data_IF_838610601102
#
_entry.id   IF_838610601102
#
_cell.length_a   1.000
_cell.length_b   1.000
_cell.length_c   1.000
_cell.angle_alpha   90.00
_cell.angle_beta   90.00
_cell.angle_gamma   90.00
#
_symmetry.space_group_name_H-M   'P 1'
#
loop_
_entity.id
_entity.type
_entity.pdbx_description
1 polymer ?
#
# COMPACT_ATOMS: atom_id res chain seq x y z
N UNK A 1 7.11 -17.88 18.95
CA UNK A 1 6.36 -16.42 18.97
C UNK A 1 5.86 -16.46 17.54
N UNK A 2 4.64 -15.78 17.41
CA UNK A 2 4.02 -15.22 16.15
C UNK A 2 4.29 -13.44 16.18
N UNK A 3 4.66 -12.49 14.99
CA UNK A 3 4.79 -11.12 15.03
C UNK A 3 4.20 -10.88 13.59
N UNK A 4 3.16 -10.00 13.82
CA UNK A 4 2.81 -9.48 12.74
C UNK A 4 3.87 -8.32 11.86
N UNK A 5 3.95 -8.54 10.79
CA UNK A 5 5.14 -7.40 10.24
C UNK A 5 4.25 -6.45 9.32
N UNK A 6 3.44 -5.35 9.67
CA UNK A 6 2.57 -4.38 8.86
C UNK A 6 3.35 -2.98 9.80
N UNK A 7 2.72 -1.97 8.91
CA UNK A 7 3.13 -0.39 8.94
C UNK A 7 2.57 -0.28 10.01
N UNK A 8 2.09 1.32 10.63
CA UNK A 8 1.36 2.21 11.26
C UNK A 8 -0.02 2.73 11.34
N UNK A 9 -0.02 2.63 9.65
CA UNK A 9 -1.30 3.14 8.69
C UNK A 9 -2.37 2.10 7.91
N UNK A 10 -2.92 1.78 9.14
CA UNK A 10 -3.95 0.53 8.19
C UNK A 10 -4.94 1.73 7.18
N UNK A 11 -5.18 1.75 6.18
CA UNK A 11 -5.95 2.10 5.12
C UNK A 11 -6.48 1.57 4.24
N UNK A 12 -7.33 1.56 3.86
CA UNK A 12 -8.61 1.26 2.91
C UNK A 12 -7.74 0.80 1.33
N UNK A 13 -7.80 -0.50 0.78
CA UNK A 13 -7.07 -0.96 -0.04
C UNK A 13 -7.37 0.05 -1.43
N UNK A 14 -8.19 0.97 -1.49
CA UNK A 14 -8.68 1.47 -2.78
C UNK A 14 -8.02 2.90 -2.56
N UNK A 15 -7.32 3.71 -1.01
CA UNK A 15 -7.15 4.68 -0.92
C UNK A 15 -5.19 4.41 -1.23
N UNK A 16 -4.96 3.52 -0.57
CA UNK A 16 -3.46 2.78 -1.41
C UNK A 16 -3.53 3.20 -2.85
N UNK A 17 -3.91 2.44 -3.53
CA UNK A 17 -3.95 2.49 -5.01
C UNK A 17 -4.28 3.96 -5.95
N UNK A 18 -4.80 4.44 -5.00
CA UNK A 18 -5.38 5.91 -5.93
C UNK A 18 -4.35 6.66 -4.98
N UNK A 19 -3.69 6.55 -4.15
CA UNK A 19 -2.29 7.24 -4.08
C UNK A 19 -1.10 7.15 -5.07
N UNK A 20 -0.93 5.53 -4.89
CA UNK A 20 0.12 5.15 -6.12
C UNK A 20 -0.21 5.31 -7.30
N UNK A 21 -1.25 5.55 -7.99
CA UNK A 21 -1.65 6.34 -9.18
C UNK A 21 -1.47 7.45 -9.17
N UNK A 22 -1.57 8.51 -8.56
CA UNK A 22 -1.17 9.65 -8.66
C UNK A 22 0.38 10.06 -8.39
N UNK A 23 1.38 9.34 -7.32
CA UNK A 23 2.53 8.99 -8.14
C UNK A 23 3.39 8.73 -9.04
N UNK A 24 2.44 7.57 -9.94
CA UNK A 24 3.23 7.12 -10.77
C UNK A 24 2.97 8.82 -12.44
N UNK A 25 1.42 9.24 -12.28
CA UNK A 25 0.86 10.25 -12.79
C UNK A 25 2.08 11.32 -12.95
N UNK A 26 2.11 11.91 -11.52
CA UNK A 26 3.05 12.86 -11.52
C UNK A 26 4.32 12.69 -12.13
N UNK A 27 5.05 11.14 -11.73
CA UNK A 27 6.25 10.97 -12.50
C UNK A 27 6.55 10.98 -13.93
N UNK A 28 5.42 10.04 -14.43
CA UNK A 28 5.33 9.13 -15.87
C UNK A 28 4.26 9.79 -16.34
N UNK A 29 3.49 10.51 -16.45
CA UNK A 29 2.34 10.94 -17.13
C UNK A 29 1.43 10.47 -18.43
N UNK A 30 2.82 9.79 -19.41
CA UNK A 30 2.15 8.97 -20.23
C UNK A 30 1.94 7.34 -19.73
N UNK A 31 2.46 7.08 -18.88
CA UNK A 31 2.56 5.95 -18.38
C UNK A 31 1.11 4.73 -18.41
N UNK A 32 0.45 5.92 -17.95
CA UNK A 32 -1.28 5.16 -17.78
C UNK A 32 -1.94 5.46 -19.01
N UNK A 33 -2.00 6.93 -20.01
CA UNK A 33 -2.64 6.51 -20.99
C UNK A 33 -3.40 5.43 -21.49
N UNK A 34 -4.57 5.34 -21.51
CA UNK A 34 -4.71 3.92 -22.53
C UNK A 34 -5.34 3.00 -21.27
N UNK A 35 -4.87 2.66 -20.22
CA UNK A 35 -5.08 1.97 -19.00
C UNK A 35 -6.27 2.45 -18.48
N UNK A 36 -7.47 1.92 -18.56
CA UNK A 36 -8.48 2.07 -18.14
C UNK A 36 -8.62 1.27 -17.04
N UNK A 37 -8.05 2.02 -15.44
CA UNK A 37 -8.47 1.09 -14.62
C UNK A 37 -9.98 1.23 -14.14
N UNK A 38 -10.79 0.26 -14.61
CA UNK A 38 -12.30 0.15 -14.64
C UNK A 38 -12.29 -0.50 -13.12
N UNK A 39 -13.58 0.75 -12.43
CA UNK A 39 -13.77 0.23 -11.34
C UNK A 39 -14.16 -1.09 -10.89
N UNK A 40 -14.77 -1.61 -12.23
CA UNK A 40 -14.96 -2.85 -12.10
C UNK A 40 -13.45 -4.13 -11.92
N UNK A 41 -12.25 -3.66 -12.16
CA UNK A 41 -10.97 -3.93 -12.20
C UNK A 41 -10.99 -4.22 -10.58
N UNK A 42 -10.97 -3.15 -10.22
CA UNK A 42 -10.94 -3.10 -8.56
C UNK A 42 -12.10 -3.80 -7.74
N UNK A 43 -13.15 -3.91 -8.50
CA UNK A 43 -13.90 -4.73 -8.07
C UNK A 43 -14.55 -6.40 -8.71
N UNK A 44 -13.09 -6.76 -8.92
CA UNK A 44 -13.62 -8.12 -9.86
C UNK A 44 -13.60 -9.03 -8.63
N UNK A 45 -13.23 -9.00 -7.54
CA UNK A 45 -13.58 -9.78 -6.67
C UNK A 45 -14.87 -9.52 -6.01
N UNK A 46 -15.67 -8.49 -6.45
CA UNK A 46 -17.22 -8.25 -6.44
C UNK A 46 -18.07 -9.27 -7.66
N UNK A 47 -17.39 -9.27 -8.35
CA UNK A 47 -17.68 -10.35 -9.33
C UNK A 47 -18.06 -11.83 -9.36
N UNK A 48 -16.69 -12.16 -8.15
CA UNK A 48 -16.67 -13.64 -8.26
C UNK A 48 -17.23 -14.14 -7.06
N UNK A 49 -17.56 -12.82 -6.11
CA UNK A 49 -18.44 -13.21 -4.89
C UNK A 49 -18.13 -13.22 -3.55
N UNK A 50 -16.38 -12.97 -3.85
CA UNK A 50 -15.13 -13.03 -2.39
C UNK A 50 -15.44 -11.63 -2.29
N UNK A 51 -15.77 -11.69 -0.78
CA UNK A 51 -15.86 -10.30 -0.28
C UNK A 51 -13.94 -9.35 0.16
N UNK A 52 -13.58 -8.49 -0.46
CA UNK A 52 -12.28 -8.72 0.14
C UNK A 52 -12.43 -7.97 1.40
N UNK A 53 -11.91 -9.09 2.63
CA UNK A 53 -11.68 -8.48 4.15
C UNK A 53 -10.42 -7.26 4.29
N UNK A 54 -11.18 -6.41 4.81
CA UNK A 54 -9.94 -5.28 5.15
C UNK A 54 -10.40 -5.83 6.79
N UNK A 55 -8.52 -5.81 7.07
CA UNK A 55 -8.55 -5.85 8.59
C UNK A 55 -7.63 -4.77 9.38
N UNK A 56 -7.71 -4.12 10.59
CA UNK A 56 -6.81 -3.42 10.99
C UNK A 56 -5.56 -4.65 12.11
N UNK A 57 -4.41 -4.30 11.59
CA UNK A 57 -3.22 -5.65 12.52
C UNK A 57 -2.33 -4.60 13.50
N UNK A 58 -2.54 -4.79 14.97
CA UNK A 58 -1.59 -4.48 15.24
C UNK A 58 -0.13 -5.03 15.12
N UNK A 59 1.08 -3.80 15.03
CA UNK A 59 2.14 -4.67 15.16
C UNK A 59 3.16 -3.83 16.36
N UNK A 60 2.35 -3.55 17.05
CA UNK A 60 2.98 -3.42 19.06
C UNK A 60 3.71 -4.21 19.33
N UNK A 61 4.05 -5.87 18.79
CA UNK A 61 4.62 -6.54 19.61
C UNK A 61 6.08 -6.39 18.69
N UNK A 62 5.70 -6.70 17.30
CA UNK A 62 7.25 -6.27 16.87
C UNK A 62 7.84 -5.15 17.25
N UNK A 63 7.57 -4.13 17.49
CA UNK A 63 8.28 -2.46 17.91
C UNK A 63 8.42 -3.09 19.82
N UNK A 64 7.71 -3.69 20.57
CA UNK A 64 7.79 -3.81 21.89
C UNK A 64 8.83 -4.61 21.82
N UNK A 65 8.87 -5.58 21.68
CA UNK A 65 10.01 -7.24 21.78
C UNK A 65 11.21 -7.10 21.13
N UNK A 66 10.47 -6.68 19.69
CA UNK A 66 11.88 -6.91 19.07
C UNK A 66 12.79 -5.78 18.55
N UNK A 67 12.35 -4.36 19.03
CA UNK A 67 13.08 -3.22 18.86
C UNK A 67 13.11 -2.56 17.14
N UNK A 68 11.98 -3.16 16.47
CA UNK A 68 11.98 -2.64 15.07
C UNK A 68 11.79 -1.20 15.55
N UNK A 69 12.36 -0.45 14.60
CA UNK A 69 11.93 0.99 13.99
C UNK A 69 11.77 0.75 12.30
N UNK A 70 10.15 1.32 11.95
CA UNK A 70 10.02 0.90 10.39
C UNK A 70 10.49 2.57 9.53
N UNK A 71 11.22 2.12 8.65
CA UNK A 71 11.99 3.09 7.65
C UNK A 71 10.33 4.03 7.09
N UNK A 72 9.94 3.11 7.02
CA UNK A 72 8.36 3.48 6.06
C UNK A 72 7.49 3.09 7.29
N UNK A 73 6.61 4.21 8.29
CA UNK A 73 5.59 3.75 9.12
C UNK A 73 4.50 3.96 8.76
N UNK A 74 4.64 3.97 6.92
CA UNK A 74 3.14 4.58 6.46
C UNK A 74 2.91 3.65 4.74
N UNK A 75 1.77 3.65 4.23
CA UNK A 75 2.12 3.29 2.93
C UNK A 75 2.66 4.72 2.10
N UNK A 76 2.08 5.74 2.77
CA UNK A 76 2.66 6.83 1.42
C UNK A 76 4.12 7.39 1.68
N UNK A 77 4.85 7.04 2.58
CA UNK A 77 6.33 7.16 2.67
C UNK A 77 6.88 6.08 1.96
N UNK A 78 6.23 5.26 2.20
CA UNK A 78 6.82 3.45 1.47
C UNK A 78 7.02 3.73 -0.17
N UNK A 79 5.75 4.47 -0.74
CA UNK A 79 4.98 4.68 -2.04
C UNK A 79 5.87 5.71 -2.81
N UNK A 80 6.03 6.82 -2.25
CA UNK A 80 7.13 7.61 -2.69
C UNK A 80 8.15 7.44 -2.65
N UNK A 81 9.00 6.44 -1.57
CA UNK A 81 10.28 5.49 -1.86
C UNK A 81 10.84 5.23 -3.09
N UNK A 82 9.85 4.49 -3.26
CA UNK A 82 9.63 3.54 -4.24
C UNK A 82 9.62 4.19 -5.39
N UNK A 83 9.02 4.86 -5.54
CA UNK A 83 8.61 5.97 -7.02
C UNK A 83 9.76 7.10 -7.31
N UNK A 84 10.54 7.18 -6.31
CA UNK A 84 12.08 7.93 -6.41
C UNK A 84 13.21 6.93 -6.27
N UNK A 85 12.99 5.88 -6.35
CA UNK A 85 13.93 4.99 -7.06
C UNK A 85 14.88 4.85 -5.64
N UNK A 86 14.26 4.47 -4.30
CA UNK A 86 14.86 3.90 -3.21
C UNK A 86 16.38 3.82 -3.74
N UNK A 87 17.37 3.84 -2.96
CA UNK A 87 18.68 3.95 -3.62
C UNK A 87 18.82 3.64 -1.42
N UNK A 88 19.18 2.17 -1.45
CA UNK A 88 19.96 1.76 -0.30
C UNK A 88 21.05 2.56 0.36
N UNK A 89 21.66 3.45 1.09
CA UNK A 89 22.87 3.54 1.34
C UNK A 89 23.11 2.80 1.87
#
# INVERSE_FOLDING_TARGET
>A
NVFNIIDDDPAPRSEVFSYARSLVMQRWPDKLDGISVDQETLNQHAQTGELIEEKRVSNNRMKSELGVELLHPNYRSGLESIARGYQLR
#
